data_IF_045597758874
#
_entry.id   IF_045597758874
#
_cell.length_a   1.000
_cell.length_b   1.000
_cell.length_c   1.000
_cell.angle_alpha   90.00
_cell.angle_beta   90.00
_cell.angle_gamma   90.00
#
_symmetry.space_group_name_H-M   'P 1'
#
loop_
_entity.id
_entity.type
_entity.pdbx_description
1 polymer ?
#
# COMPACT_ATOMS: atom_id res chain seq x y z
N UNK A 1 -31.93 15.10 -11.38
CA UNK A 1 -31.82 13.63 -11.42
C UNK A 1 -33.46 13.47 -10.35
N UNK A 2 -34.15 12.97 -11.07
CA UNK A 2 -35.50 12.13 -10.80
C UNK A 2 -35.09 10.88 -9.54
N UNK A 3 -35.48 10.35 -8.46
CA UNK A 3 -35.14 9.39 -7.68
C UNK A 3 -35.47 8.40 -8.69
N UNK A 4 -36.27 8.72 -9.34
CA UNK A 4 -36.93 7.03 -10.03
C UNK A 4 -36.56 6.78 -10.56
N UNK A 5 -35.16 7.48 -11.63
CA UNK A 5 -33.87 6.98 -12.38
C UNK A 5 -32.68 6.09 -11.65
N UNK A 6 -32.49 6.90 -10.58
CA UNK A 6 -31.08 6.15 -9.99
C UNK A 6 -31.59 5.01 -9.25
N UNK A 7 -32.73 4.64 -8.51
CA UNK A 7 -33.29 3.27 -7.84
C UNK A 7 -32.95 2.22 -8.62
N UNK A 8 -33.01 1.79 -9.80
CA UNK A 8 -32.51 0.83 -10.36
C UNK A 8 -30.95 0.00 -10.86
N UNK A 9 -30.24 2.15 -10.63
CA UNK A 9 -29.27 1.80 -11.00
C UNK A 9 -28.12 0.92 -9.64
N UNK A 10 -28.89 1.77 -8.49
CA UNK A 10 -28.03 1.37 -6.89
C UNK A 10 -28.44 0.25 -6.96
N UNK A 11 -29.92 -0.51 -7.03
CA UNK A 11 -30.32 -2.12 -6.92
C UNK A 11 -29.28 -2.60 -7.64
N UNK A 12 -29.06 -2.84 -9.09
CA UNK A 12 -28.02 -3.81 -9.65
C UNK A 12 -26.67 -3.49 -9.43
N UNK A 13 -26.37 -2.19 -9.12
CA UNK A 13 -25.18 -2.48 -8.35
C UNK A 13 -24.91 -2.98 -6.80
N UNK A 14 -25.84 -2.61 -6.09
CA UNK A 14 -25.70 -3.13 -4.76
C UNK A 14 -25.83 -4.52 -4.97
N UNK A 15 -26.85 -5.42 -5.89
CA UNK A 15 -26.77 -6.86 -6.10
C UNK A 15 -25.19 -7.37 -6.50
N UNK A 16 -25.01 -6.54 -7.23
CA UNK A 16 -23.52 -6.80 -7.80
C UNK A 16 -22.20 -7.36 -7.19
N UNK A 17 -22.33 -5.96 -6.26
CA UNK A 17 -21.50 -5.74 -5.02
C UNK A 17 -21.46 -6.94 -3.78
N UNK A 18 -23.07 -7.13 -3.23
CA UNK A 18 -23.54 -7.98 -2.52
C UNK A 18 -23.62 -9.66 -2.90
N UNK A 19 -23.43 -9.61 -4.24
CA UNK A 19 -23.36 -11.10 -4.96
C UNK A 19 -23.22 -12.69 -4.11
N UNK A 20 -22.09 -12.29 -2.93
CA UNK A 20 -22.13 -13.58 -2.23
C UNK A 20 -23.32 -13.57 -0.62
N UNK A 21 -23.82 -12.11 -0.48
CA UNK A 21 -25.15 -12.11 0.66
C UNK A 21 -25.86 -13.04 0.06
N UNK A 22 -27.00 -13.24 0.94
CA UNK A 22 -28.21 -13.80 1.34
C UNK A 22 -29.18 -12.70 0.76
N UNK A 23 -30.66 -13.10 0.55
CA UNK A 23 -30.99 -12.36 -0.69
C UNK A 23 -31.58 -11.12 -0.09
N UNK A 24 -31.88 -11.59 1.39
CA UNK A 24 -32.66 -10.31 2.32
C UNK A 24 -31.04 -9.30 2.71
N UNK A 25 -29.96 -9.76 3.05
CA UNK A 25 -28.85 -9.07 2.66
C UNK A 25 -28.61 -7.94 1.75
N UNK A 26 -28.76 -8.21 0.50
CA UNK A 26 -28.53 -7.58 -0.81
C UNK A 26 -29.58 -6.61 -0.76
N UNK A 27 -30.89 -6.93 -1.12
CA UNK A 27 -32.05 -5.96 -0.43
C UNK A 27 -31.82 -4.72 0.28
N UNK A 28 -31.29 -5.36 1.66
CA UNK A 28 -31.10 -4.24 2.72
C UNK A 28 -29.65 -3.72 2.52
N UNK A 29 -29.07 -4.18 2.26
CA UNK A 29 -27.57 -2.98 1.75
C UNK A 29 -28.02 -2.05 0.21
N UNK A 30 -29.25 -2.81 -0.61
CA UNK A 30 -29.48 -1.80 -1.54
C UNK A 30 -30.18 -0.21 -0.82
N UNK A 31 -31.16 -1.03 0.01
CA UNK A 31 -31.63 0.22 0.80
C UNK A 31 -30.53 1.18 1.29
N UNK A 32 -29.36 0.75 2.29
CA UNK A 32 -28.38 1.23 2.79
C UNK A 32 -27.24 2.08 2.00
N UNK A 33 -27.42 1.71 0.86
CA UNK A 33 -26.68 2.14 -0.18
C UNK A 33 -27.20 3.25 -0.43
N UNK A 34 -28.61 3.28 -0.91
CA UNK A 34 -29.83 4.38 -0.77
C UNK A 34 -29.62 5.32 -0.26
N UNK A 35 -29.61 5.04 0.93
CA UNK A 35 -29.71 6.26 2.58
C UNK A 35 -28.49 6.73 2.39
N UNK A 36 -27.53 5.60 2.23
CA UNK A 36 -25.94 6.50 2.04
C UNK A 36 -25.77 7.31 0.91
N UNK A 37 -26.46 7.19 -0.04
CA UNK A 37 -26.10 7.76 -1.60
C UNK A 37 -26.62 9.58 -1.29
N UNK A 38 -28.34 9.66 -0.79
CA UNK A 38 -28.97 10.65 -0.21
C UNK A 38 -28.86 11.06 0.95
N UNK A 39 -28.19 10.68 1.96
CA UNK A 39 -28.63 11.48 3.38
C UNK A 39 -27.78 12.81 3.10
N UNK A 40 -28.51 14.04 3.76
CA UNK A 40 -28.15 14.90 3.64
C UNK A 40 -26.87 15.34 4.30
N UNK A 41 -25.48 16.17 3.81
CA UNK A 41 -24.78 16.67 4.78
C UNK A 41 -24.52 18.01 4.33
N UNK A 42 -23.27 18.83 5.18
CA UNK A 42 -22.91 19.87 5.05
C UNK A 42 -23.22 20.93 3.78
N UNK A 43 -22.48 19.79 3.09
CA UNK A 43 -22.20 20.17 1.45
C UNK A 43 -22.80 19.28 0.55
N UNK A 44 -24.14 18.92 0.93
CA UNK A 44 -25.26 18.60 -0.39
C UNK A 44 -24.79 16.74 0.15
N UNK A 45 -25.81 16.17 -0.66
CA UNK A 45 -25.69 14.65 -0.57
C UNK A 45 -24.87 14.06 -1.05
N UNK A 46 -24.30 12.86 -1.14
CA UNK A 46 -23.40 12.13 -1.50
C UNK A 46 -22.97 12.03 -3.21
N UNK A 47 -24.32 11.55 -3.83
CA UNK A 47 -25.43 11.16 -5.05
C UNK A 47 -24.96 13.28 -5.83
N UNK A 48 -25.37 14.20 -5.10
CA UNK A 48 -25.27 15.28 -5.74
C UNK A 48 -23.59 16.08 -6.20
N UNK A 49 -22.73 15.13 -5.62
CA UNK A 49 -21.43 15.34 -5.78
C UNK A 49 -20.89 14.52 -7.03
N UNK A 50 -21.55 13.51 -8.06
CA UNK A 50 -21.09 13.13 -8.68
C UNK A 50 -20.89 13.96 -9.88
N UNK A 51 -20.02 14.32 -10.69
CA UNK A 51 -20.11 14.92 -11.57
C UNK A 51 -21.05 15.09 -12.99
N UNK A 52 -21.79 15.54 -13.11
CA UNK A 52 -22.58 15.36 -14.19
C UNK A 52 -22.47 15.34 -15.56
N UNK A 53 -21.17 15.38 -16.58
CA UNK A 53 -20.07 14.79 -17.65
C UNK A 53 -19.52 13.47 -17.37
N UNK A 54 -19.94 12.76 -15.82
CA UNK A 54 -19.38 10.92 -16.15
C UNK A 54 -20.45 10.40 -15.85
N UNK A 55 -20.50 9.23 -16.21
CA UNK A 55 -21.20 7.96 -16.00
C UNK A 55 -21.44 8.13 -14.45
N UNK A 56 -22.54 7.97 -14.01
CA UNK A 56 -23.14 7.18 -12.99
C UNK A 56 -22.59 6.46 -11.91
N UNK A 57 -22.73 5.39 -13.00
CA UNK A 57 -22.51 3.44 -12.21
C UNK A 57 -21.18 3.28 -11.46
N UNK A 58 -20.11 3.71 -12.48
CA UNK A 58 -18.57 4.19 -11.83
C UNK A 58 -18.47 4.97 -10.22
N UNK A 59 -19.25 6.00 -10.34
CA UNK A 59 -19.10 6.75 -9.30
C UNK A 59 -19.73 5.53 -7.62
N UNK A 60 -21.16 5.31 -7.65
CA UNK A 60 -22.29 4.30 -7.42
C UNK A 60 -21.36 3.14 -6.87
N UNK A 61 -20.27 2.62 -7.67
CA UNK A 61 -19.81 1.25 -7.77
C UNK A 61 -18.70 1.38 -6.89
N UNK A 62 -17.89 2.16 -6.92
CA UNK A 62 -17.03 2.36 -5.72
C UNK A 62 -17.52 2.97 -4.42
N UNK A 63 -18.55 3.86 -4.15
CA UNK A 63 -19.20 3.92 -3.01
C UNK A 63 -19.82 2.35 -2.47
N UNK A 64 -20.60 1.77 -3.11
CA UNK A 64 -21.17 0.68 -2.79
C UNK A 64 -19.78 -0.19 -2.12
N UNK A 65 -19.12 -0.76 -2.74
CA UNK A 65 -17.33 -1.40 -2.74
C UNK A 65 -17.12 -1.29 -1.50
N UNK A 66 -17.01 0.14 -1.16
CA UNK A 66 -16.84 0.53 0.35
C UNK A 66 -17.75 0.59 1.42
N UNK A 67 -18.90 0.45 1.33
CA UNK A 67 -19.70 0.69 2.24
C UNK A 67 -19.78 -1.01 2.75
N UNK A 68 -20.02 -1.96 1.63
CA UNK A 68 -19.95 -3.59 1.72
C UNK A 68 -18.70 -3.96 2.52
N UNK A 69 -17.48 -3.51 2.01
CA UNK A 69 -16.58 -3.80 2.91
C UNK A 69 -16.17 -3.57 4.51
N UNK A 70 -16.99 -2.08 4.54
CA UNK A 70 -17.38 -1.63 6.13
C UNK A 70 -18.31 -2.78 6.78
N UNK A 71 -19.46 -3.16 6.04
CA UNK A 71 -20.36 -3.87 6.51
C UNK A 71 -20.10 -5.55 7.02
N UNK A 72 -18.85 -5.76 5.83
CA UNK A 72 -18.74 -7.25 5.84
C UNK A 72 -17.50 -7.09 7.50
N UNK A 73 -16.75 -6.16 7.71
CA UNK A 73 -15.59 -5.70 8.83
C UNK A 73 -16.35 -5.89 9.92
N UNK A 74 -17.42 -4.97 10.06
CA UNK A 74 -18.26 -4.83 11.22
C UNK A 74 -18.93 -6.11 11.61
N UNK A 75 -19.37 -6.95 11.19
CA UNK A 75 -20.12 -8.20 11.35
C UNK A 75 -19.33 -9.80 11.24
N UNK A 76 -17.53 -9.07 11.93
CA UNK A 76 -17.03 -10.14 12.05
C UNK A 76 -16.21 -10.39 11.14
N UNK A 77 -17.44 -10.69 9.68
CA UNK A 77 -16.53 -11.32 8.34
C UNK A 77 -15.51 -11.05 7.93
N UNK A 78 -14.52 -11.47 7.95
CA UNK A 78 -13.29 -11.33 7.45
C UNK A 78 -13.10 -11.92 6.01
N UNK A 79 -12.98 -11.06 5.11
CA UNK A 79 -12.80 -11.39 3.85
C UNK A 79 -12.13 -13.07 3.57
N UNK A 80 -12.72 -13.95 3.60
CA UNK A 80 -12.34 -15.05 2.78
C UNK A 80 -12.82 -14.66 1.21
N UNK A 81 -11.76 -14.25 0.84
CA UNK A 81 -11.83 -14.43 -0.85
C UNK A 81 -11.98 -15.62 -1.10
N UNK A 82 -13.36 -15.98 -1.01
CA UNK A 82 -13.83 -17.97 -1.67
C UNK A 82 -13.92 -17.09 -2.51
N UNK A 83 -13.59 -17.25 -4.00
CA UNK A 83 -13.99 -17.50 -5.11
C UNK A 83 -14.06 -18.49 -5.64
N UNK A 84 -15.63 -19.47 -5.65
CA UNK A 84 -15.70 -20.28 -5.86
C UNK A 84 -16.20 -19.96 -7.67
N UNK A 85 -15.49 -20.91 -8.30
CA UNK A 85 -16.19 -21.19 -9.65
C UNK A 85 -15.61 -20.45 -10.44
N UNK A 86 -13.91 -20.02 -10.79
CA UNK A 86 -13.69 -19.11 -11.57
C UNK A 86 -11.99 -19.20 -11.17
N UNK A 87 -11.59 -20.21 -11.96
CA UNK A 87 -9.66 -20.07 -11.06
C UNK A 87 -9.19 -18.93 -11.11
N UNK A 88 -10.12 -18.14 -10.06
CA UNK A 88 -8.62 -16.91 -9.69
C UNK A 88 -7.43 -17.11 -9.88
N UNK A 89 -6.83 -17.25 -10.88
CA UNK A 89 -5.01 -17.22 -10.92
C UNK A 89 -4.87 -16.03 -10.03
N UNK A 90 -4.30 -16.44 -8.88
CA UNK A 90 -3.93 -15.50 -7.92
C UNK A 90 -3.61 -14.26 -8.30
N UNK A 91 -4.23 -13.07 -8.99
CA UNK A 91 -3.71 -12.02 -9.73
C UNK A 91 -2.21 -11.82 -9.83
N UNK A 92 -1.66 -12.26 -11.33
CA UNK A 92 -0.49 -12.46 -10.75
C UNK A 92 0.21 -11.40 -10.45
N UNK A 93 1.07 -11.55 -9.04
CA UNK A 93 1.62 -10.15 -8.47
C UNK A 93 3.05 -9.98 -9.06
N UNK A 94 3.49 -11.36 -9.44
CA UNK A 94 4.88 -12.06 -9.66
C UNK A 94 5.04 -10.97 -11.29
N UNK A 95 4.10 -10.71 -11.85
CA UNK A 95 4.47 -9.91 -12.65
C UNK A 95 4.47 -7.96 -12.37
N UNK A 96 4.13 -7.70 -11.44
CA UNK A 96 4.49 -6.67 -10.76
C UNK A 96 5.25 -6.43 -9.25
N UNK A 97 6.47 -7.18 -9.47
CA UNK A 97 7.61 -7.28 -9.00
C UNK A 97 8.21 -6.06 -9.22
N UNK A 98 7.23 -4.90 -7.88
CA UNK A 98 8.10 -3.52 -7.92
C UNK A 98 9.65 -3.78 -8.30
N UNK A 99 9.81 -3.13 -9.55
CA UNK A 99 11.30 -3.78 -9.87
C UNK A 99 12.53 -3.08 -8.95
N UNK A 100 12.22 -1.59 -8.21
CA UNK A 100 12.87 -1.97 -6.92
C UNK A 100 12.79 -2.65 -6.42
N UNK A 101 11.64 -3.55 -5.93
CA UNK A 101 12.23 -4.53 -4.39
C UNK A 101 12.75 -6.19 -4.92
N UNK A 102 12.56 -5.64 -6.30
CA UNK A 102 14.11 -7.01 -6.74
C UNK A 102 15.36 -7.01 -6.87
N UNK A 103 15.69 -5.13 -7.20
CA UNK A 103 16.61 -4.79 -7.13
C UNK A 103 17.51 -4.78 -5.81
N UNK A 104 16.21 -4.31 -4.66
CA UNK A 104 17.19 -4.63 -3.57
C UNK A 104 17.45 -5.36 -2.59
N UNK A 105 16.66 -6.54 -3.14
CA UNK A 105 16.72 -7.87 -3.05
C UNK A 105 18.36 -8.24 -3.60
N UNK A 106 18.71 -7.98 -4.22
CA UNK A 106 20.31 -8.10 -5.09
C UNK A 106 21.47 -7.66 -4.14
N UNK A 107 20.99 -6.81 -3.46
CA UNK A 107 22.04 -5.99 -2.54
C UNK A 107 22.74 -6.45 -1.71
N UNK A 108 23.94 -6.91 -2.01
CA UNK A 108 24.59 -7.16 -1.05
C UNK A 108 24.80 -6.76 0.37
N UNK A 109 25.63 -7.02 1.13
CA UNK A 109 26.22 -6.54 2.89
C UNK A 109 26.87 -5.61 2.82
N UNK A 110 27.13 -4.99 1.96
CA UNK A 110 28.27 -4.11 1.46
C UNK A 110 27.88 -2.59 1.91
N UNK A 111 28.56 -2.06 2.46
CA UNK A 111 28.21 -0.62 3.29
C UNK A 111 28.35 0.55 2.40
N UNK A 112 27.23 1.20 2.24
CA UNK A 112 27.28 2.38 1.11
C UNK A 112 28.31 3.21 0.92
N UNK A 113 28.27 3.70 -0.37
CA UNK A 113 29.67 4.26 -0.87
C UNK A 113 29.29 5.89 -0.57
N UNK A 114 30.58 6.64 -0.15
CA UNK A 114 30.87 8.11 0.08
C UNK A 114 29.51 8.94 -0.75
N UNK A 115 29.37 8.68 -1.88
CA UNK A 115 28.49 9.53 -2.53
C UNK A 115 26.88 8.65 -2.15
N UNK A 116 26.66 7.91 -1.81
CA UNK A 116 25.30 7.52 -1.37
C UNK A 116 25.00 7.78 0.28
N UNK A 117 26.28 7.83 0.92
CA UNK A 117 26.19 8.77 2.42
C UNK A 117 25.92 10.21 2.33
N UNK A 118 26.88 10.54 1.02
CA UNK A 118 26.16 11.78 1.21
C UNK A 118 24.62 12.62 0.52
N UNK A 119 24.00 11.85 -0.34
CA UNK A 119 22.70 11.74 -1.01
C UNK A 119 21.85 11.60 0.45
N UNK A 120 22.10 10.63 1.20
CA UNK A 120 21.41 9.99 2.27
C UNK A 120 21.30 11.51 3.09
N UNK A 121 22.53 12.21 3.49
CA UNK A 121 22.43 13.23 4.29
C UNK A 121 21.01 14.89 4.09
N UNK A 122 21.35 14.35 2.51
CA UNK A 122 20.02 15.33 2.10
C UNK A 122 19.25 14.94 2.51
N UNK A 123 18.94 13.95 2.65
CA UNK A 123 17.22 13.75 2.70
C UNK A 123 16.44 13.68 4.57
N UNK A 124 15.21 14.59 3.93
CA UNK A 124 14.77 14.40 5.61
C UNK A 124 14.56 13.45 6.50
N UNK A 125 14.79 13.56 7.28
CA UNK A 125 15.40 12.40 8.65
C UNK A 125 14.07 11.62 8.81
N UNK A 126 12.74 11.94 8.92
CA UNK A 126 11.74 11.09 8.86
C UNK A 126 12.05 10.06 7.68
N UNK A 127 12.41 10.56 6.61
CA UNK A 127 11.84 9.48 5.19
C UNK A 127 13.04 9.15 5.43
N UNK A 128 14.08 9.69 5.57
CA UNK A 128 15.16 8.32 5.58
C UNK A 128 14.96 7.32 6.55
N UNK A 129 14.90 7.33 7.90
CA UNK A 129 14.80 6.69 8.47
C UNK A 129 13.97 5.55 8.24
N UNK A 130 12.80 5.76 7.95
CA UNK A 130 11.60 4.92 7.36
C UNK A 130 11.87 4.53 6.20
N UNK A 131 12.88 4.93 5.09
CA UNK A 131 13.13 4.79 4.33
C UNK A 131 14.00 3.02 4.22
N UNK A 132 14.92 3.66 4.85
CA UNK A 132 15.70 2.36 5.42
C UNK A 132 15.67 1.25 6.35
N UNK A 133 15.14 1.67 7.18
CA UNK A 133 13.99 0.61 8.14
C UNK A 133 13.09 -0.15 7.27
N UNK A 134 12.38 -0.10 6.61
CA UNK A 134 11.24 -0.43 5.41
C UNK A 134 12.10 -1.49 4.34
N UNK A 135 13.07 -0.76 3.86
CA UNK A 135 13.82 -1.27 2.67
C UNK A 135 14.52 -2.64 3.31
N UNK A 136 15.06 -2.31 4.65
CA UNK A 136 16.06 -3.18 5.25
C UNK A 136 17.51 -2.75 4.97
N UNK A 137 17.63 -1.61 4.60
CA UNK A 137 18.93 -0.36 3.62
C UNK A 137 19.67 -0.39 4.74
N UNK A 138 19.28 -0.24 6.18
CA UNK A 138 19.94 0.35 7.39
C UNK A 138 21.20 -0.49 7.99
N UNK A 139 21.44 -1.61 7.11
CA UNK A 139 22.76 -2.61 7.57
C UNK A 139 23.60 -1.69 6.90
N UNK A 140 23.38 -1.27 5.72
CA UNK A 140 24.88 -0.69 4.70
C UNK A 140 25.18 0.93 5.54
N UNK A 141 24.10 1.31 6.64
CA UNK A 141 24.03 2.96 6.92
C UNK A 141 25.38 2.46 8.37
N UNK A 142 26.38 3.25 8.07
CA UNK A 142 27.12 3.44 9.48
C UNK A 142 26.71 3.38 11.41
N UNK A 143 26.78 2.19 11.85
CA UNK A 143 25.79 2.04 12.62
C UNK A 143 25.46 2.94 13.81
N UNK A 144 26.73 3.61 13.90
CA UNK A 144 26.19 5.35 14.99
C UNK A 144 25.98 6.18 14.31
N UNK A 145 25.87 7.00 12.88
CA UNK A 145 25.05 7.41 12.63
C UNK A 145 23.60 7.03 12.76
N UNK A 146 23.33 6.02 12.00
CA UNK A 146 22.03 5.32 11.85
C UNK A 146 20.91 5.47 14.00
N UNK A 147 22.05 4.87 14.50
CA UNK A 147 21.71 5.02 16.28
C UNK A 147 21.38 6.77 16.14
N UNK A 148 22.36 7.79 16.21
CA UNK A 148 21.96 8.94 16.26
C UNK A 148 20.92 9.57 15.36
N UNK A 149 21.17 9.19 14.05
CA UNK A 149 19.55 9.66 12.93
C UNK A 149 17.97 8.74 14.14
N UNK A 150 18.17 7.95 14.46
CA UNK A 150 17.10 6.78 15.19
C UNK A 150 16.94 7.67 16.33
N UNK A 151 17.95 7.80 17.23
CA UNK A 151 17.56 8.69 18.45
C UNK A 151 17.10 10.10 18.28
N UNK A 152 17.75 10.96 16.99
CA UNK A 152 17.07 12.43 16.74
C UNK A 152 15.80 12.20 16.60
N UNK A 153 14.92 11.31 15.61
CA UNK A 153 13.79 11.07 15.19
C UNK A 153 12.82 10.42 16.64
N UNK A 154 13.04 10.18 17.33
CA UNK A 154 12.63 10.04 18.39
C UNK A 154 12.16 11.22 19.43
N UNK A 155 13.46 12.05 19.88
CA UNK A 155 13.25 13.51 19.85
C UNK A 155 12.30 14.46 19.16
N UNK A 156 12.29 14.38 18.15
CA UNK A 156 11.39 14.52 17.55
C UNK A 156 9.82 14.79 17.38
N UNK A 157 9.76 13.41 18.11
CA UNK A 157 8.38 12.84 17.68
C UNK A 157 7.92 12.70 19.30
N UNK A 158 8.90 13.57 20.32
CA UNK A 158 8.71 12.96 21.38
C UNK A 158 8.14 11.05 22.13
N UNK A 159 9.18 10.61 20.98
CA UNK A 159 8.91 9.22 21.21
C UNK A 159 10.53 8.37 21.67
N UNK A 160 10.36 6.76 22.81
CA UNK A 160 11.15 6.50 22.91
C UNK A 160 11.35 5.53 21.83
N UNK A 161 12.12 5.07 21.01
CA UNK A 161 12.63 4.17 19.94
C UNK A 161 13.51 3.06 20.69
N UNK A 162 12.75 1.79 20.66
CA UNK A 162 13.98 0.87 20.92
C UNK A 162 15.19 0.13 19.81
N UNK A 163 15.68 0.46 20.80
CA UNK A 163 17.59 -0.05 20.09
C UNK A 163 17.21 -1.88 19.79
N UNK A 164 18.10 -2.30 19.38
CA UNK A 164 18.54 -1.86 17.65
C UNK A 164 16.77 -1.84 17.04
N UNK A 165 17.16 -0.55 15.90
CA UNK A 165 16.17 -0.07 15.24
C UNK A 165 15.90 -0.55 13.77
N UNK A 166 15.06 -1.25 12.71
CA UNK A 166 13.79 -1.90 13.42
C UNK A 166 14.96 -3.34 14.20
N UNK A 167 13.98 -3.61 15.06
CA UNK A 167 14.22 -5.01 15.78
C UNK A 167 14.70 -5.97 14.99
N UNK A 168 15.49 -7.22 15.05
CA UNK A 168 15.46 -8.19 14.55
C UNK A 168 14.77 -9.18 14.21
N UNK A 169 13.43 -9.03 15.08
CA UNK A 169 12.06 -9.95 14.03
C UNK A 169 11.86 -9.34 13.19
N UNK A 170 11.97 -8.25 12.50
CA UNK A 170 11.32 -7.22 11.17
C UNK A 170 12.71 -7.93 9.81
N UNK A 171 12.76 -9.11 9.86
CA UNK A 171 14.47 -8.95 9.04
C UNK A 171 13.11 -9.85 7.67
N UNK A 172 13.69 -9.80 6.64
CA UNK A 172 12.75 -10.10 5.42
C UNK A 172 12.00 -11.56 5.74
N UNK A 173 12.83 -12.49 5.99
CA UNK A 173 12.16 -13.90 6.04
C UNK A 173 10.64 -13.93 6.54
N UNK A 174 9.98 -12.62 7.43
CA UNK A 174 8.20 -12.68 7.74
C UNK A 174 7.17 -12.14 7.18
N UNK A 175 7.75 -11.12 5.15
CA UNK A 175 6.64 -10.83 4.58
C UNK A 175 6.37 -9.77 5.20
N UNK A 176 6.61 -8.81 3.66
CA UNK A 176 6.73 -7.43 4.09
C UNK A 176 5.71 -6.71 4.89
N UNK A 177 4.42 -7.36 4.72
CA UNK A 177 2.96 -7.17 5.51
C UNK A 177 3.59 -6.96 7.14
N UNK A 178 4.23 -7.67 7.75
CA UNK A 178 4.61 -7.97 9.10
C UNK A 178 5.71 -6.90 9.59
N UNK A 179 6.40 -6.89 8.41
CA UNK A 179 7.53 -5.33 9.00
C UNK A 179 7.09 -4.23 8.69
N UNK A 180 5.96 -3.91 8.03
CA UNK A 180 5.12 -2.53 7.76
C UNK A 180 4.73 -2.33 9.19
N UNK A 181 3.91 -2.99 9.14
CA UNK A 181 2.45 -2.95 10.79
C UNK A 181 3.78 -2.95 12.01
N UNK A 182 4.84 -3.56 12.14
CA UNK A 182 5.83 -3.51 13.53
C UNK A 182 6.91 -2.22 13.38
N UNK A 183 6.98 -1.92 12.31
CA UNK A 183 7.68 -0.53 11.95
C UNK A 183 6.85 1.05 12.57
N UNK A 184 5.45 0.53 12.19
CA UNK A 184 4.55 1.78 11.90
C UNK A 184 4.49 1.61 13.82
N UNK A 185 4.13 0.39 14.14
CA UNK A 185 3.82 0.16 15.84
C UNK A 185 5.14 1.09 16.82
N UNK A 186 6.51 0.61 16.38
CA UNK A 186 7.64 1.13 16.80
C UNK A 186 7.40 2.98 16.95
N UNK A 187 6.79 3.27 15.44
CA UNK A 187 7.71 5.11 15.21
C UNK A 187 5.67 5.51 15.46
N UNK A 188 4.99 4.42 16.39
CA UNK A 188 3.51 4.74 16.81
C UNK A 188 2.72 5.76 16.00
N UNK A 189 2.86 5.42 14.57
CA UNK A 189 2.40 5.96 13.36
C UNK A 189 0.97 4.52 12.70
N UNK A 190 0.39 5.13 11.82
CA UNK A 190 -0.37 3.74 11.47
C UNK A 190 0.22 3.26 10.24
N UNK A 191 -0.05 1.96 9.88
CA UNK A 191 0.72 1.26 8.71
C UNK A 191 0.51 2.00 7.19
N UNK A 192 -0.95 2.88 7.28
CA UNK A 192 -1.76 3.11 6.12
C UNK A 192 -0.78 4.93 5.77
N UNK A 193 -0.48 5.10 7.22
CA UNK A 193 0.43 6.34 7.19
C UNK A 193 2.06 6.02 7.02
N UNK A 194 2.09 5.09 7.54
CA UNK A 194 3.89 4.59 6.80
C UNK A 194 3.86 3.93 5.20
N UNK A 195 2.86 3.62 4.81
CA UNK A 195 2.97 3.09 3.30
C UNK A 195 2.36 4.05 2.20
N UNK A 196 1.96 5.09 3.42
CA UNK A 196 2.15 6.61 2.03
C UNK A 196 3.26 7.00 2.41
N UNK A 197 3.91 7.00 3.32
CA UNK A 197 5.33 8.32 3.41
C UNK A 197 6.48 7.05 2.50
N UNK A 198 6.49 5.56 2.73
CA UNK A 198 6.83 5.14 1.42
C UNK A 198 6.77 5.21 0.12
N UNK A 199 5.54 5.29 -0.09
CA UNK A 199 4.74 5.18 -1.74
C UNK A 199 5.58 6.60 -2.11
N UNK A 200 4.94 7.51 -1.28
CA UNK A 200 5.82 8.78 -1.57
C UNK A 200 6.71 9.35 -2.15
N UNK A 201 7.59 8.75 -1.14
CA UNK A 201 9.48 8.96 -0.96
C UNK A 201 10.25 7.69 -1.69
N UNK A 202 9.41 6.56 -2.09
CA UNK A 202 10.63 5.39 -2.60
C UNK A 202 11.31 5.57 -3.86
N UNK A 203 10.59 6.74 -5.08
CA UNK A 203 11.66 7.34 -5.53
C UNK A 203 12.98 7.73 -5.14
N UNK A 204 12.99 8.45 -3.99
CA UNK A 204 14.35 8.75 -3.41
C UNK A 204 15.57 7.65 -3.82
N UNK A 205 15.08 6.69 -3.19
CA UNK A 205 16.33 5.07 -3.49
C UNK A 205 16.78 5.02 -4.63
N UNK A 206 15.91 5.56 -5.60
CA UNK A 206 16.53 5.35 -7.19
C UNK A 206 17.45 6.65 -7.26
N UNK A 207 18.21 7.43 -6.56
CA UNK A 207 19.26 8.04 -5.97
C UNK A 207 20.60 7.42 -5.47
N UNK A 208 20.52 6.41 -5.35
CA UNK A 208 21.14 5.64 -4.45
C UNK A 208 22.54 5.07 -5.58
N UNK A 209 23.37 4.54 -5.96
CA UNK A 209 24.53 4.59 -6.85
C UNK A 209 24.19 2.71 -6.69
N UNK A 210 23.68 2.49 -5.39
CA UNK A 210 24.23 0.63 -5.01
C UNK A 210 22.46 0.09 -5.38
N UNK A 211 21.37 1.15 -5.63
CA UNK A 211 20.32 0.73 -5.96
C UNK A 211 20.38 1.02 -7.37
N UNK A 212 20.84 2.05 -8.09
CA UNK A 212 21.41 2.17 -9.82
C UNK A 212 21.47 1.05 -10.28
N UNK A 213 22.51 0.85 -9.44
CA UNK A 213 23.82 -0.77 -10.35
C UNK A 213 22.81 -1.60 -10.02
N UNK A 214 21.94 -2.12 -8.69
CA UNK A 214 21.13 -3.03 -9.16
C UNK A 214 20.19 -3.14 -10.12
N UNK A 215 19.76 -2.11 -10.28
CA UNK A 215 18.66 -1.97 -11.65
C UNK A 215 19.23 -2.20 -12.93
N UNK A 216 20.24 -1.94 -12.97
CA UNK A 216 21.17 -2.24 -14.32
C UNK A 216 21.87 -3.69 -14.67
N UNK A 217 21.96 -4.47 -13.46
CA UNK A 217 22.14 -5.45 -13.33
C UNK A 217 21.02 -6.54 -13.67
N UNK A 218 19.77 -6.00 -13.22
CA UNK A 218 18.51 -6.48 -13.60
C UNK A 218 18.21 -6.77 -15.13
N UNK A 219 18.41 -5.17 -15.13
CA UNK A 219 18.41 -5.09 -17.02
C UNK A 219 19.30 -6.11 -18.11
N UNK A 220 20.65 -5.99 -17.66
CA UNK A 220 21.00 -6.78 -18.51
C UNK A 220 20.90 -7.93 -18.55
N UNK A 221 20.59 -8.84 -17.22
CA UNK A 221 19.85 -10.08 -17.28
C UNK A 221 18.39 -10.42 -18.38
N UNK A 222 17.54 -9.43 -18.27
CA UNK A 222 16.60 -9.58 -19.06
C UNK A 222 16.86 -9.47 -20.46
N UNK A 223 18.17 -8.39 -20.67
CA UNK A 223 18.28 -8.37 -22.27
C UNK A 223 18.79 -9.85 -22.75
N UNK A 224 20.01 -11.08 -21.65
CA UNK A 224 20.37 -12.23 -21.84
C UNK A 224 19.22 -12.86 -21.81
N UNK A 225 18.54 -13.20 -21.03
CA UNK A 225 17.37 -14.24 -20.91
C UNK A 225 16.52 -14.18 -22.37
N UNK A 226 15.92 -12.81 -23.04
CA UNK A 226 15.68 -12.80 -24.29
C UNK A 226 16.58 -13.55 -25.71
N UNK A 227 18.06 -13.10 -25.41
CA UNK A 227 18.75 -13.59 -26.46
C UNK A 227 19.50 -15.08 -26.05
N UNK A 228 18.25 -15.34 -25.22
CA UNK A 228 18.35 -17.47 -24.88
C UNK A 228 17.57 -18.13 -25.38
N UNK A 229 16.38 -17.39 -26.46
CA UNK A 229 14.85 -17.94 -26.58
C UNK A 229 15.04 -18.40 -28.16
N UNK A 230 16.40 -17.64 -28.78
CA UNK A 230 16.13 -18.43 -30.18
C UNK A 230 16.79 -19.23 -30.23
N UNK A 231 16.64 -20.96 -30.10
CA UNK A 231 16.83 -21.90 -30.38
C UNK A 231 15.76 -23.39 -30.86
#
# INVERSE_FOLDING_TARGET
MDSTEIEPIIERIAWLVSRRGQRQDREDFAQELYLHLHQPRANGSRISKCDPKRPLEPFIYRIAERLWSRQRRRNGMHSLHQTDGVPIEPADHRGRNDRLFLALHRLGVEPFSETDLEILATWQLDRRVILLAVTHLHHKYPPQWWQRDVLQLGSRRNLVIPMPFPPVECLPDQGSRSRYNRIAELLQTTPNNLAQVFKRNRQLLQQLECVQHAFRMLDWENENDQSGSIR
#
